data_IF_356900455575
#
_entry.id   IF_356900455575
#
_cell.length_a   1.000
_cell.length_b   1.000
_cell.length_c   1.000
_cell.angle_alpha   90.00
_cell.angle_beta   90.00
_cell.angle_gamma   90.00
#
_symmetry.space_group_name_H-M   'P 1'
#
loop_
_entity.id
_entity.type
_entity.pdbx_description
1 polymer ?
#
# COMPACT_ATOMS: atom_id res chain seq x y z
N UNK A 1 20.35 20.77 12.45
CA UNK A 1 20.03 19.82 11.68
C UNK A 1 20.04 19.24 10.52
N UNK A 2 21.11 20.67 9.55
CA UNK A 2 21.58 20.55 8.30
C UNK A 2 22.37 19.28 8.21
N UNK A 3 23.26 19.13 9.02
CA UNK A 3 24.58 18.37 9.29
C UNK A 3 24.32 16.52 8.82
N UNK A 4 22.82 16.15 9.94
CA UNK A 4 22.49 14.53 9.37
C UNK A 4 22.06 14.86 8.21
N UNK A 5 21.43 16.07 8.13
CA UNK A 5 20.93 15.56 6.19
C UNK A 5 21.69 15.14 5.26
N UNK A 6 23.32 15.52 4.98
CA UNK A 6 24.04 16.06 4.10
C UNK A 6 24.44 14.65 4.23
N UNK A 7 24.54 13.56 5.28
CA UNK A 7 25.12 11.89 5.67
C UNK A 7 24.16 10.94 4.93
N UNK A 8 22.57 11.36 5.58
CA UNK A 8 21.71 10.15 5.35
C UNK A 8 21.56 9.76 3.58
N UNK A 9 21.43 10.61 2.86
CA UNK A 9 20.63 10.33 1.30
C UNK A 9 22.08 10.08 0.32
N UNK A 10 23.28 10.56 0.70
CA UNK A 10 25.08 9.27 -0.13
C UNK A 10 24.84 7.73 0.57
N UNK A 11 24.67 7.74 2.10
CA UNK A 11 24.72 6.52 2.24
C UNK A 11 23.36 5.40 1.74
N UNK A 12 22.07 6.37 1.64
CA UNK A 12 20.74 6.08 1.14
C UNK A 12 21.25 5.37 -0.27
N UNK A 13 21.43 5.86 -1.32
CA UNK A 13 22.01 5.65 -2.39
C UNK A 13 22.99 4.20 -2.92
N UNK A 14 24.02 4.33 -2.08
CA UNK A 14 24.80 3.02 -2.13
C UNK A 14 24.21 2.03 -1.20
N UNK A 15 22.91 1.81 -0.57
CA UNK A 15 22.26 0.95 0.10
C UNK A 15 21.68 0.34 -1.40
N UNK A 16 20.89 1.07 -1.48
CA UNK A 16 19.75 1.00 -2.36
C UNK A 16 20.31 0.70 -3.49
N UNK A 17 21.05 0.58 -4.38
CA UNK A 17 22.09 -0.13 -5.66
C UNK A 17 22.68 -1.22 -5.27
N UNK A 18 23.11 -1.33 -4.11
CA UNK A 18 23.36 -3.12 -3.58
C UNK A 18 22.31 -3.78 -3.56
N UNK A 19 20.75 -3.33 -3.35
CA UNK A 19 19.77 -4.16 -2.62
C UNK A 19 19.28 -4.63 -4.32
N UNK A 20 19.00 -3.89 -5.04
CA UNK A 20 18.52 -3.96 -6.53
C UNK A 20 18.80 -5.40 -6.63
N UNK A 21 20.16 -5.77 -6.84
CA UNK A 21 20.41 -7.20 -7.79
C UNK A 21 19.83 -8.38 -6.78
N UNK A 22 19.65 -8.32 -5.52
CA UNK A 22 19.07 -9.15 -4.73
C UNK A 22 17.96 -9.81 -4.41
N UNK A 23 17.44 -8.10 -4.77
CA UNK A 23 15.80 -8.73 -4.65
C UNK A 23 14.91 -9.40 -5.79
N UNK A 24 15.74 -9.40 -7.28
CA UNK A 24 15.27 -10.23 -8.05
C UNK A 24 15.15 -11.35 -7.94
N UNK A 25 16.26 -11.94 -7.08
CA UNK A 25 16.96 -13.28 -6.46
C UNK A 25 15.74 -13.99 -5.00
N UNK A 26 15.01 -12.60 -4.42
CA UNK A 26 14.45 -12.99 -3.39
C UNK A 26 13.44 -14.13 -2.97
N UNK A 27 13.21 -15.26 -2.17
CA UNK A 27 12.25 -16.28 -2.49
C UNK A 27 10.99 -16.03 -1.80
N UNK A 28 9.76 -16.14 -2.35
CA UNK A 28 8.27 -15.91 -1.45
C UNK A 28 8.30 -16.09 0.11
N UNK A 29 9.02 -16.78 0.28
CA UNK A 29 8.85 -16.68 2.15
C UNK A 29 10.06 -15.56 2.93
N UNK A 30 10.51 -14.89 2.02
CA UNK A 30 11.26 -13.21 2.65
C UNK A 30 10.87 -12.42 2.03
N UNK A 31 10.15 -12.36 0.89
CA UNK A 31 9.55 -11.02 0.12
C UNK A 31 9.21 -10.23 1.26
N UNK A 32 7.83 -11.35 2.13
CA UNK A 32 7.29 -9.82 3.12
C UNK A 32 8.34 -8.83 3.70
N UNK A 33 9.31 -9.15 4.25
CA UNK A 33 10.08 -8.64 5.24
C UNK A 33 10.92 -7.68 4.21
N UNK A 34 11.48 -7.74 3.01
CA UNK A 34 11.75 -7.21 1.71
C UNK A 34 11.03 -5.83 1.66
N UNK A 35 9.45 -6.49 1.33
CA UNK A 35 8.77 -5.15 0.88
C UNK A 35 8.26 -4.62 2.58
N UNK A 36 8.53 -4.91 3.41
CA UNK A 36 8.28 -3.81 4.15
C UNK A 36 9.49 -3.03 4.89
N UNK A 37 10.63 -3.80 4.15
CA UNK A 37 11.82 -3.09 4.13
C UNK A 37 11.89 -1.65 3.76
N UNK A 38 11.52 -2.01 2.30
CA UNK A 38 10.96 -0.79 1.10
C UNK A 38 10.24 -0.09 1.36
N UNK A 39 8.60 -0.24 2.00
CA UNK A 39 7.45 0.43 3.12
C UNK A 39 8.07 1.19 3.66
N UNK A 40 8.75 0.88 4.90
CA UNK A 40 9.30 1.67 5.43
C UNK A 40 10.50 3.04 5.30
N UNK A 41 11.17 2.09 4.12
CA UNK A 41 12.27 3.40 3.30
C UNK A 41 11.23 4.50 3.06
N UNK A 42 10.02 4.30 1.70
CA UNK A 42 9.47 5.40 1.27
C UNK A 42 8.19 6.24 2.23
N UNK A 43 8.08 5.46 3.51
CA UNK A 43 7.67 6.35 4.58
C UNK A 43 8.13 7.29 5.17
N UNK A 44 9.35 7.08 5.10
CA UNK A 44 10.87 7.34 5.53
C UNK A 44 11.36 8.83 4.89
N UNK A 45 11.30 8.50 3.37
CA UNK A 45 11.66 9.57 2.26
C UNK A 45 10.32 10.75 2.01
N UNK A 46 9.28 10.06 2.42
CA UNK A 46 8.25 11.05 2.24
C UNK A 46 8.50 12.05 3.44
N UNK A 47 8.68 11.37 4.84
CA UNK A 47 9.15 12.79 6.16
C UNK A 47 9.87 13.40 5.70
N UNK A 48 11.51 13.27 4.57
CA UNK A 48 12.59 14.17 4.07
C UNK A 48 11.78 14.49 3.55
N UNK A 49 11.25 14.56 2.16
CA UNK A 49 10.27 15.15 1.55
C UNK A 49 9.62 16.66 1.74
N UNK A 50 8.62 16.06 2.84
CA UNK A 50 7.89 17.47 3.36
C UNK A 50 8.80 18.58 4.20
N UNK A 51 9.73 17.85 5.06
CA UNK A 51 10.68 18.80 5.97
C UNK A 51 11.91 19.48 4.96
N UNK A 52 11.91 19.23 3.42
CA UNK A 52 12.81 19.65 2.28
C UNK A 52 12.33 20.68 1.57
N UNK A 53 12.30 21.50 2.01
CA UNK A 53 11.27 23.07 1.11
C UNK A 53 12.40 22.99 -0.18
N UNK A 54 12.62 21.83 -0.53
CA UNK A 54 13.31 21.79 -2.11
C UNK A 54 13.14 20.71 -2.81
N UNK A 55 12.04 20.11 -3.05
CA UNK A 55 11.71 19.17 -3.90
C UNK A 55 12.22 17.86 -3.71
N UNK A 56 11.87 16.76 -4.87
CA UNK A 56 12.43 15.20 -4.41
C UNK A 56 13.98 15.17 -4.30
N UNK A 57 15.14 15.09 -3.66
CA UNK A 57 16.72 15.64 -3.65
C UNK A 57 16.91 14.12 -4.38
N UNK A 58 16.00 13.41 -5.02
CA UNK A 58 16.51 11.90 -5.98
C UNK A 58 17.07 12.30 -7.20
N UNK A 59 18.47 11.67 -7.56
CA UNK A 59 18.79 12.04 -8.57
C UNK A 59 18.66 10.72 -9.90
N UNK A 60 18.68 10.68 -10.82
CA UNK A 60 18.06 9.82 -12.42
C UNK A 60 18.58 8.41 -11.50
N UNK A 61 20.03 7.98 -10.77
CA UNK A 61 19.89 6.47 -10.31
C UNK A 61 19.16 6.31 -9.03
N UNK A 62 18.59 7.38 -8.56
CA UNK A 62 17.49 6.54 -7.25
C UNK A 62 16.33 6.13 -8.16
N UNK A 63 16.04 7.54 -9.13
CA UNK A 63 14.62 7.34 -9.41
C UNK A 63 14.46 5.59 -10.66
N UNK A 64 15.42 5.90 -10.99
CA UNK A 64 15.43 4.68 -12.14
C UNK A 64 15.36 2.95 -11.15
N UNK A 65 16.03 3.33 -9.94
CA UNK A 65 16.24 2.08 -8.88
C UNK A 65 14.84 1.85 -8.38
N UNK A 66 14.37 2.97 -7.75
CA UNK A 66 12.62 3.03 -7.27
C UNK A 66 11.86 2.72 -8.58
N UNK A 67 12.03 2.84 -9.81
CA UNK A 67 11.09 2.48 -10.82
C UNK A 67 10.82 1.14 -11.11
N UNK A 68 12.65 0.55 -10.99
CA UNK A 68 12.71 -0.74 -11.40
C UNK A 68 12.09 -1.85 -10.20
N UNK A 69 12.10 -1.08 -8.74
CA UNK A 69 11.39 -2.15 -7.67
C UNK A 69 10.12 -1.86 -7.97
N UNK A 70 9.63 -0.68 -8.16
CA UNK A 70 8.11 -0.47 -8.44
C UNK A 70 7.16 -1.86 -9.32
N UNK A 71 8.27 -1.91 -10.46
CA UNK A 71 7.98 -3.09 -11.46
C UNK A 71 8.19 -4.46 -11.19
N UNK A 72 9.24 -4.39 -10.25
CA UNK A 72 9.41 -5.56 -9.68
C UNK A 72 8.26 -6.36 -8.55
N UNK A 73 8.07 -5.49 -7.68
CA UNK A 73 6.40 -5.77 -7.08
C UNK A 73 5.19 -5.96 -7.29
N UNK A 74 5.57 -4.50 -8.83
CA UNK A 74 4.19 -4.74 -9.20
C UNK A 74 4.03 -5.97 -10.35
N UNK A 75 5.11 -6.52 -11.16
CA UNK A 75 5.09 -7.45 -11.77
C UNK A 75 5.28 -8.97 -11.31
N UNK A 76 6.19 -9.04 -10.32
CA UNK A 76 6.40 -10.84 -9.74
C UNK A 76 6.01 -10.69 -8.64
N UNK A 77 5.53 -9.62 -7.66
CA UNK A 77 5.59 -10.10 -5.85
C UNK A 77 3.46 -10.57 -5.87
N UNK A 78 3.32 -9.32 -6.68
CA UNK A 78 1.76 -9.20 -6.59
C UNK A 78 1.09 -10.68 -7.16
N UNK A 79 2.07 -11.10 -8.20
CA UNK A 79 1.23 -12.89 -8.50
C UNK A 79 2.01 -13.78 -7.37
N UNK A 80 2.05 -13.89 -6.82
CA UNK A 80 2.61 -14.83 -5.54
C UNK A 80 1.57 -15.29 -5.06
N UNK A 81 1.41 -16.91 -5.56
CA UNK A 81 0.21 -17.18 -4.40
C UNK A 81 0.11 -17.15 -2.80
N UNK A 82 1.09 -17.05 -2.61
CA UNK A 82 1.12 -16.61 -0.65
C UNK A 82 0.76 -15.40 -0.54
N UNK A 83 -0.96 -15.19 0.03
CA UNK A 83 -1.66 -13.70 0.54
C UNK A 83 -0.56 -12.39 0.94
N UNK A 84 0.48 -13.46 1.82
CA UNK A 84 1.35 -12.19 3.19
C UNK A 84 1.97 -11.66 2.06
N UNK A 85 2.57 -12.28 0.78
CA UNK A 85 3.38 -11.55 0.07
C UNK A 85 2.92 -10.76 -1.25
N UNK A 86 1.87 -10.88 -1.53
CA UNK A 86 0.57 -10.21 -2.06
C UNK A 86 0.41 -8.58 -1.54
N UNK A 87 -0.06 -9.21 -0.48
CA UNK A 87 -0.73 -8.04 0.56
C UNK A 87 0.57 -7.42 1.39
N UNK A 88 1.48 -7.38 1.34
CA UNK A 88 3.13 -7.15 1.62
C UNK A 88 3.93 -5.86 0.52
N UNK A 89 3.60 -6.72 -0.62
CA UNK A 89 3.69 -5.90 -2.05
C UNK A 89 2.88 -4.80 -2.30
N UNK A 90 1.65 -5.07 -2.42
CA UNK A 90 0.61 -3.67 -2.22
C UNK A 90 0.64 -2.75 -1.10
N UNK A 91 1.53 -2.95 -0.17
CA UNK A 91 1.21 -2.16 0.82
C UNK A 91 2.51 -1.30 0.20
N UNK A 92 3.41 -2.13 0.48
CA UNK A 92 4.86 -1.43 -0.04
C UNK A 92 4.62 -0.18 -1.34
N UNK A 93 3.72 -0.76 -2.36
CA UNK A 93 3.70 -0.43 -3.49
C UNK A 93 2.65 0.73 -3.41
N UNK A 94 1.82 1.23 -2.64
CA UNK A 94 1.41 2.20 -2.21
C UNK A 94 2.05 3.33 -1.45
N UNK A 95 3.40 3.16 -1.06
CA UNK A 95 4.01 4.17 -0.20
C UNK A 95 4.63 4.69 -1.54
N UNK A 96 5.43 3.93 -2.36
CA UNK A 96 6.50 4.09 -3.66
C UNK A 96 5.34 4.88 -4.65
N UNK A 97 4.13 5.06 -4.24
CA UNK A 97 3.59 5.98 -5.80
C UNK A 97 3.49 7.13 -5.99
N UNK A 98 4.25 7.88 -5.15
CA UNK A 98 4.52 9.69 -5.29
C UNK A 98 6.25 9.40 -5.28
N UNK A 99 6.75 8.45 -5.22
CA UNK A 99 8.35 8.45 -5.35
C UNK A 99 8.88 7.82 -6.67
N UNK A 100 7.90 7.27 -7.52
CA UNK A 100 7.99 6.73 -8.88
C UNK A 100 7.34 7.61 -9.89
N UNK A 101 8.51 7.49 -11.23
CA UNK A 101 7.93 8.73 -11.93
C UNK A 101 6.20 8.52 -12.67
N UNK A 102 6.09 9.58 -13.37
CA UNK A 102 4.42 9.63 -13.39
C UNK A 102 4.34 8.87 -14.74
N UNK A 103 5.55 8.57 -15.69
CA UNK A 103 4.98 7.52 -16.78
C UNK A 103 5.19 6.13 -16.45
N UNK A 104 6.01 5.49 -15.43
CA UNK A 104 5.84 4.23 -14.27
C UNK A 104 4.60 4.07 -14.08
N UNK A 105 3.88 5.58 -13.02
CA UNK A 105 2.63 5.34 -12.32
C UNK A 105 1.87 5.08 -13.11
N UNK A 106 1.72 5.81 -14.59
CA UNK A 106 0.71 5.38 -15.89
C UNK A 106 0.16 4.14 -16.27
N UNK A 107 1.31 3.77 -16.32
CA UNK A 107 1.87 2.40 -17.23
C UNK A 107 1.17 1.31 -16.36
N UNK A 108 1.26 0.96 -14.79
CA UNK A 108 1.00 0.39 -13.95
C UNK A 108 -0.87 0.25 -13.38
N UNK A 109 -1.57 1.48 -13.22
CA UNK A 109 -2.36 1.56 -13.17
C UNK A 109 -3.32 0.64 -13.34
N UNK A 110 -3.65 -0.12 -15.04
CA UNK A 110 -4.13 -1.07 -15.12
C UNK A 110 -4.21 -2.56 -14.52
N UNK A 111 -3.09 -2.67 -14.32
CA UNK A 111 -2.76 -3.92 -12.88
C UNK A 111 -3.10 -3.49 -11.60
N UNK A 112 -2.20 -2.56 -11.04
CA UNK A 112 -2.35 -2.31 -9.72
C UNK A 112 -3.71 -2.18 -8.87
N UNK A 113 -4.41 -1.43 -9.72
CA UNK A 113 -5.68 -1.00 -9.10
C UNK A 113 -6.91 -2.65 -9.09
N UNK A 114 -6.89 -3.54 -10.33
CA UNK A 114 -7.75 -4.45 -9.58
C UNK A 114 -6.94 -5.44 -8.76
N UNK A 115 -5.39 -5.36 -8.86
CA UNK A 115 -4.96 -6.34 -7.19
C UNK A 115 -5.10 -5.77 -6.50
N UNK A 116 -5.91 -4.03 -5.96
CA UNK A 116 -5.27 -3.57 -5.00
C UNK A 116 -7.04 -4.18 -4.27
N UNK A 117 -8.11 -3.73 -5.10
CA UNK A 117 -9.31 -4.01 -5.60
C UNK A 117 -9.62 -5.79 -4.72
N UNK A 118 -9.12 -6.67 -5.82
CA UNK A 118 -9.16 -8.05 -5.24
C UNK A 118 -8.72 -8.11 -3.89
N UNK A 119 -7.74 -7.66 -3.46
CA UNK A 119 -7.44 -7.80 -2.00
C UNK A 119 -8.49 -7.14 -1.23
N UNK A 120 -9.31 -6.04 -1.75
CA UNK A 120 -10.25 -5.04 -0.32
C UNK A 120 -11.52 -6.51 -0.40
N UNK A 121 -11.44 -7.13 -0.96
CA UNK A 121 -12.66 -8.11 -1.23
C UNK A 121 -12.07 -9.29 -0.06
N UNK A 122 -11.08 -9.40 0.55
CA UNK A 122 -10.73 -10.51 2.12
C UNK A 122 -11.07 -10.18 2.99
N UNK A 123 -10.65 -10.87 3.99
CA UNK A 123 -10.77 -10.11 5.45
C UNK A 123 -10.63 -8.68 5.77
N UNK A 124 -11.26 -8.39 7.13
CA UNK A 124 -11.07 -6.69 7.27
C UNK A 124 -9.49 -6.00 6.81
N UNK A 125 -8.97 -7.00 7.71
CA UNK A 125 -7.09 -6.67 8.03
C UNK A 125 -6.56 -6.59 6.42
N UNK A 126 -6.93 -7.76 5.71
CA UNK A 126 -6.07 -7.31 4.28
C UNK A 126 -6.66 -6.42 4.07
N UNK A 127 -8.17 -6.24 3.86
CA UNK A 127 -8.92 -5.47 3.41
C UNK A 127 -8.67 -3.75 3.57
N UNK A 128 -8.05 -3.53 5.01
CA UNK A 128 -8.17 -2.37 5.22
C UNK A 128 -6.51 -1.51 4.71
N UNK A 129 -5.62 -2.84 4.87
CA UNK A 129 -4.30 -2.23 4.44
C UNK A 129 -4.35 -2.08 3.04
N UNK A 130 -5.22 -2.79 2.15
CA UNK A 130 -4.97 -2.68 0.50
C UNK A 130 -5.68 -1.46 0.16
N UNK A 131 -7.20 -0.81 1.22
CA UNK A 131 -8.02 0.47 0.88
C UNK A 131 -6.75 1.43 1.21
N UNK A 132 -5.98 1.09 1.75
CA UNK A 132 -5.12 2.29 2.63
C UNK A 132 -3.95 2.83 1.37
N UNK A 133 -3.70 1.84 0.51
CA UNK A 133 -2.81 1.28 -0.51
C UNK A 133 -3.12 2.23 -2.23
N UNK A 134 -4.76 1.83 -1.77
CA UNK A 134 -5.49 1.99 -3.24
C UNK A 134 -5.36 3.55 -3.04
N UNK A 135 -6.25 4.06 -1.36
CA UNK A 135 -5.96 5.63 -1.43
C UNK A 135 -5.00 6.21 -1.68
N UNK A 136 -3.63 5.69 -1.30
CA UNK A 136 -2.64 6.60 -2.11
C UNK A 136 -2.08 6.74 -3.27
N UNK A 137 -2.45 5.69 -3.82
CA UNK A 137 -2.65 5.15 -5.44
C UNK A 137 -3.20 6.09 -6.50
N UNK A 138 -4.60 6.48 -5.84
CA UNK A 138 -5.53 7.35 -6.30
C UNK A 138 -5.41 8.90 -6.05
N UNK A 139 -4.75 9.31 -4.78
CA UNK A 139 -4.40 10.25 -4.35
C UNK A 139 -3.14 10.95 -5.00
N UNK A 140 -2.67 10.24 -5.42
CA UNK A 140 -1.26 10.00 -6.46
C UNK A 140 -1.40 10.32 -7.98
N UNK A 141 -2.29 9.61 -8.54
CA UNK A 141 -2.74 9.80 -9.59
C UNK A 141 -3.62 10.71 -10.36
N UNK A 142 -4.46 11.22 -9.20
CA UNK A 142 -5.63 12.28 -9.43
C UNK A 142 -4.86 13.52 -9.14
N UNK A 143 -3.86 13.96 -8.01
CA UNK A 143 -3.12 15.30 -7.74
C UNK A 143 -2.41 15.41 -7.87
N UNK A 144 -1.47 14.92 -9.56
CA UNK A 144 -0.13 15.04 -9.95
C UNK A 144 -0.51 16.73 -10.26
N UNK A 145 0.64 17.02 -10.01
CA UNK A 145 1.42 18.51 -10.22
C UNK A 145 1.57 18.97 -11.28
N UNK A 146 2.17 18.16 -12.37
CA UNK A 146 2.87 17.53 -13.47
C UNK A 146 1.67 17.51 -14.88
N UNK A 147 0.64 17.40 -14.37
CA UNK A 147 -0.01 17.47 -15.33
C UNK A 147 -1.36 16.68 -15.03
N UNK A 148 -2.42 16.98 -16.51
CA UNK A 148 -3.68 16.30 -15.92
C UNK A 148 -3.79 14.60 -14.93
N UNK A 149 -5.36 14.35 -14.58
CA UNK A 149 -5.42 13.23 -13.56
C UNK A 149 -5.22 11.91 -14.89
N UNK A 150 -4.14 10.75 -13.77
CA UNK A 150 -3.71 10.06 -14.48
C UNK A 150 -4.73 9.17 -14.84
N UNK A 151 -5.67 8.79 -14.36
CA UNK A 151 -7.31 8.04 -14.68
C UNK A 151 -8.41 8.91 -14.99
N UNK A 152 -8.99 8.46 -16.01
CA UNK A 152 -10.05 8.81 -16.64
C UNK A 152 -11.51 8.84 -15.79
N UNK A 153 -12.36 9.35 -15.72
CA UNK A 153 -13.49 9.46 -15.01
C UNK A 153 -14.34 8.11 -14.83
N UNK A 154 -14.21 7.38 -16.05
CA UNK A 154 -14.93 6.25 -15.96
C UNK A 154 -14.21 5.64 -15.62
N UNK A 155 -12.91 5.34 -15.51
CA UNK A 155 -12.04 4.45 -14.67
C UNK A 155 -12.48 4.30 -13.33
N UNK A 156 -12.35 5.68 -12.91
CA UNK A 156 -12.42 5.92 -10.97
C UNK A 156 -13.69 5.82 -10.86
N UNK A 157 -14.55 5.96 -11.79
CA UNK A 157 -16.19 5.34 -11.25
C UNK A 157 -16.25 3.57 -11.26
N UNK A 158 -15.93 2.96 -11.99
CA UNK A 158 -15.25 1.57 -11.53
C UNK A 158 -15.35 1.07 -10.77
N UNK A 159 -13.97 1.92 -9.80
CA UNK A 159 -13.36 1.78 -8.68
C UNK A 159 -14.16 1.42 -7.56
N UNK A 160 -14.95 3.23 -7.61
CA UNK A 160 -15.63 3.34 -6.44
C UNK A 160 -17.23 2.73 -6.32
N UNK A 161 -17.32 1.85 -7.40
CA UNK A 161 -18.77 1.38 -7.68
C UNK A 161 -18.11 -0.21 -7.24
N UNK A 162 -17.26 -0.56 -7.51
CA UNK A 162 -16.54 -1.88 -6.97
C UNK A 162 -16.20 -1.80 -5.29
N UNK A 163 -15.94 -0.64 -4.74
CA UNK A 163 -15.76 -0.42 -3.62
C UNK A 163 -16.80 -0.49 -2.75
N UNK A 164 -18.24 0.42 -3.30
CA UNK A 164 -19.24 0.72 -2.34
C UNK A 164 -19.83 -0.63 -1.38
N UNK A 165 -20.33 -1.85 -2.45
CA UNK A 165 -20.29 -3.00 -1.54
C UNK A 165 -19.45 -3.25 -0.56
N UNK A 166 -18.54 -3.11 -0.49
CA UNK A 166 -17.57 -3.26 0.69
C UNK A 166 -17.74 -2.77 1.68
N UNK A 167 -17.90 -1.48 1.87
CA UNK A 167 -18.01 -0.59 2.59
C UNK A 167 -19.25 -0.96 3.48
N UNK A 168 -20.25 -1.34 2.63
CA UNK A 168 -21.42 -1.59 3.09
C UNK A 168 -22.13 -2.77 4.00
N UNK A 169 -20.96 -3.73 3.16
CA UNK A 169 -21.50 -4.96 3.96
C UNK A 169 -19.87 -5.35 5.77
N UNK A 170 -19.08 -4.20 5.64
CA UNK A 170 -18.56 -4.13 6.95
C UNK A 170 -19.42 -3.25 7.76
N UNK A 171 -20.22 -1.87 7.47
CA UNK A 171 -21.23 -1.88 8.71
C UNK A 171 -21.68 -3.02 9.04
N UNK A 172 -22.64 -3.58 8.16
CA UNK A 172 -23.54 -5.11 8.94
C UNK A 172 -22.80 -5.94 9.44
N UNK A 173 -21.67 -6.11 9.38
CA UNK A 173 -20.51 -7.25 10.26
C UNK A 173 -20.37 -6.24 11.24
N UNK A 174 -19.80 -5.39 11.56
CA UNK A 174 -20.19 -4.20 12.74
C UNK A 174 -21.08 -3.99 13.69
N UNK A 175 -22.45 -4.15 12.93
CA UNK A 175 -23.43 -4.07 13.75
C UNK A 175 -24.01 -5.70 14.33
N UNK A 176 -23.75 -6.62 13.62
CA UNK A 176 -24.13 -7.93 13.67
C UNK A 176 -22.98 -8.15 15.16
N UNK A 177 -21.59 -7.07 15.15
CA UNK A 177 -20.52 -7.82 16.28
C UNK A 177 -21.08 -7.10 17.77
N UNK A 178 -21.73 -5.80 17.74
CA UNK A 178 -21.85 -5.64 18.42
C UNK A 178 -23.05 -6.14 18.91
N UNK A 179 -24.01 -6.69 18.23
CA UNK A 179 -25.98 -7.71 18.48
C UNK A 179 -24.97 -8.59 19.25
N UNK A 180 -24.28 -9.25 18.79
CA UNK A 180 -23.47 -10.55 19.22
C UNK A 180 -22.79 -10.85 20.72
N UNK A 181 -22.00 -9.64 20.78
CA UNK A 181 -21.45 -9.38 22.04
C UNK A 181 -22.97 -9.24 23.03
N UNK A 182 -24.17 -8.07 22.88
CA UNK A 182 -24.41 -7.62 23.49
C UNK A 182 -25.76 -8.76 24.23
N UNK A 183 -26.11 -9.81 23.26
CA UNK A 183 -26.60 -11.08 23.62
C UNK A 183 -26.20 -11.64 24.38
N UNK A 184 -24.65 -11.97 24.91
CA UNK A 184 -24.55 -13.04 26.11
C UNK A 184 -24.56 -12.43 27.23
N UNK A 185 -24.99 -10.96 27.51
CA UNK A 185 -25.52 -10.37 29.27
C UNK A 185 -26.75 -10.25 29.21
N UNK A 186 -27.88 -11.00 28.20
CA UNK A 186 -29.40 -9.86 28.67
C UNK A 186 -30.08 -11.56 28.62
N UNK A 187 -29.76 -12.43 28.79
CA UNK A 187 -30.18 -13.60 29.12
C UNK A 187 -30.11 -14.16 30.50
N UNK A 188 -30.69 -13.79 31.74
CA UNK A 188 -30.86 -14.29 32.93
C UNK A 188 -31.22 -15.36 33.04
N UNK A 189 -30.90 -16.65 33.17
CA UNK A 189 -31.28 -17.67 32.85
C UNK A 189 -32.32 -17.69 34.34
N UNK A 190 -33.77 -17.91 34.45
CA UNK A 190 -34.70 -17.91 35.67
C UNK A 190 -34.40 -18.90 36.73
N UNK A 191 -33.23 -19.71 36.28
CA UNK A 191 -33.69 -20.72 37.40
C UNK A 191 -32.45 -21.50 37.90
N UNK A 192 -31.70 -20.42 38.48
CA UNK A 192 -30.21 -20.34 39.12
C UNK A 192 -30.24 -20.68 40.27
N UNK A 193 -30.79 -20.53 41.05
CA UNK A 193 -30.70 -20.62 42.66
C UNK A 193 -32.03 -21.44 43.39
N UNK A 194 -32.10 -22.92 42.99
CA UNK A 194 -32.56 -23.85 43.63
C UNK A 194 -31.21 -25.04 44.52
N UNK A 195 -30.62 -25.36 44.72
CA UNK A 195 -30.00 -26.33 45.24
C UNK A 195 -28.85 -25.79 46.82
#
# INVERSE_FOLDING_TARGET
QTLHLLKFTPRLKDVLLRVLPILGSVRDGQRPVFANALKCWCQAAWVYIGDASSGLPFDDDVMSFMNSVFELLLKVWTGSRDLKVRLSSVEALGEMVGLVTRSQLKSALPRIIPTMLDLCKKDQEVAFTAAHSLHNLLNASLLSESGPPLLEFEELAVVLITLLPLVSVNISKDERSYISKGLKWIIPDPYRHIA
#
